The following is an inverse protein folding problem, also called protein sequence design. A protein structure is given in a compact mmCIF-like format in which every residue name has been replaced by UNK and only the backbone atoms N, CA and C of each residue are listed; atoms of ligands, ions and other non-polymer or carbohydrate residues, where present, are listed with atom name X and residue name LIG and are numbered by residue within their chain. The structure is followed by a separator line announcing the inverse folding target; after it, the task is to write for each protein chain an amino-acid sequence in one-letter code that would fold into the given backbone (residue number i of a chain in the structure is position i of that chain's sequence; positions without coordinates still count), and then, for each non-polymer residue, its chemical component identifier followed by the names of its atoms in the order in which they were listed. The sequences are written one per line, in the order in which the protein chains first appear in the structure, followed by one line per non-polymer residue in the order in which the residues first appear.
data_IF_076795906699
#
_entry.id   IF_076795906699
#
_cell.length_a   1.000
_cell.length_b   1.000
_cell.length_c   1.000
_cell.angle_alpha   90.00
_cell.angle_beta   90.00
_cell.angle_gamma   90.00
#
_symmetry.space_group_name_H-M   'P 1'
#
loop_
_entity.id
_entity.type
_entity.pdbx_description
1 polymer ?
#
# COMPACT_ATOMS: atom_id res chain seq x y z
N UNK A 1 8.85 4.29 -5.11
CA UNK A 1 7.57 5.40 -5.24
C UNK A 1 7.30 6.38 -3.85
N UNK A 2 7.33 7.99 -4.64
CA UNK A 2 6.84 8.77 -3.57
C UNK A 2 5.31 8.97 -2.55
N UNK A 3 5.38 9.09 -0.90
CA UNK A 3 4.00 9.42 -0.87
C UNK A 3 2.97 10.47 -1.75
N UNK A 4 4.01 11.34 -2.71
CA UNK A 4 3.09 12.17 -3.17
C UNK A 4 2.65 11.87 -4.37
N UNK A 5 3.34 10.95 -5.24
CA UNK A 5 3.39 9.90 -6.61
C UNK A 5 2.22 8.95 -5.80
N UNK A 6 2.36 8.32 -4.92
CA UNK A 6 1.31 7.19 -4.76
C UNK A 6 -0.60 7.94 -4.40
N UNK A 7 -0.01 9.18 -3.79
CA UNK A 7 -1.54 9.94 -3.37
C UNK A 7 -2.17 9.98 -4.81
N UNK A 8 -1.01 10.93 -5.35
CA UNK A 8 -1.94 11.21 -7.18
C UNK A 8 -2.24 9.95 -7.70
N UNK A 9 -1.89 8.67 -7.61
CA UNK A 9 -2.62 7.82 -8.62
C UNK A 9 -3.79 7.10 -7.84
N UNK A 10 -3.79 7.48 -6.71
CA UNK A 10 -5.32 7.00 -6.05
C UNK A 10 -5.72 8.24 -6.13
N UNK A 11 -5.99 8.73 -6.25
CA UNK A 11 -6.83 10.51 -6.63
C UNK A 11 -7.67 10.17 -7.97
N UNK A 12 -7.31 9.29 -8.81
CA UNK A 12 -7.55 8.75 -10.33
C UNK A 12 -8.55 7.73 -9.93
N UNK A 13 -8.34 7.03 -9.00
CA UNK A 13 -10.01 6.04 -8.76
C UNK A 13 -10.97 6.42 -7.71
N UNK A 14 -11.82 5.00 -7.64
CA UNK A 14 -12.73 5.29 -6.69
C UNK A 14 -12.21 5.44 -5.55
N UNK A 15 -12.81 6.40 -4.62
CA UNK A 15 -12.46 6.45 -3.21
C UNK A 15 -12.72 5.17 -2.55
N UNK A 16 -13.75 4.52 -3.24
CA UNK A 16 -14.68 3.75 -2.11
C UNK A 16 -13.85 1.98 -2.39
N UNK A 17 -13.21 2.27 -3.42
CA UNK A 17 -12.48 0.56 -4.04
C UNK A 17 -11.02 0.36 -2.94
N UNK A 18 -11.33 -1.08 -2.64
CA UNK A 18 -10.81 -1.30 -2.06
C UNK A 18 -8.98 -1.39 -2.73
N UNK A 19 -8.10 -1.07 -1.55
CA UNK A 19 -6.14 -1.46 -2.39
C UNK A 19 -6.11 -2.91 -1.80
N UNK A 20 -5.56 -3.70 -2.44
CA UNK A 20 -5.12 -5.00 -2.50
C UNK A 20 -3.66 -4.87 -2.88
N UNK A 21 -2.49 -5.85 -1.99
CA UNK A 21 -1.68 -5.95 -2.97
C UNK A 21 -1.01 -7.49 -3.54
N UNK A 22 -0.55 -7.13 -4.95
CA UNK A 22 -0.24 -8.54 -5.69
C UNK A 22 0.54 -9.46 -4.67
N UNK A 23 0.36 -10.51 -4.20
CA UNK A 23 1.45 -11.64 -4.10
C UNK A 23 2.27 -12.17 -4.87
N UNK A 24 3.51 -11.94 -4.22
CA UNK A 24 4.94 -12.09 -5.20
C UNK A 24 4.96 -13.39 -6.38
N UNK A 25 4.34 -14.63 -5.70
CA UNK A 25 4.93 -16.45 -5.99
C UNK A 25 3.35 -16.71 -6.78
N UNK A 26 1.95 -16.45 -6.64
CA UNK A 26 0.46 -16.54 -6.92
C UNK A 26 0.02 -15.52 -7.97
N UNK A 27 -0.72 -15.61 -8.51
CA UNK A 27 -1.77 -15.30 -9.38
C UNK A 27 -2.73 -14.42 -8.40
N UNK A 28 -2.75 -14.10 -7.27
CA UNK A 28 -3.66 -13.00 -6.50
C UNK A 28 -3.50 -12.06 -5.85
N UNK A 29 -4.44 -11.39 -5.06
CA UNK A 29 -4.02 -10.34 -4.44
C UNK A 29 -4.29 -10.44 -2.86
N UNK A 30 -3.88 -9.56 -1.79
CA UNK A 30 -4.53 -10.35 -0.49
C UNK A 30 -4.75 -8.66 -0.24
N UNK A 31 -5.16 -8.28 1.21
CA UNK A 31 -5.72 -6.69 1.75
C UNK A 31 -4.61 -6.56 2.23
N UNK A 32 -5.00 -5.20 1.72
CA UNK A 32 -3.99 -3.86 2.98
C UNK A 32 -4.55 -3.94 4.48
N UNK A 33 -3.71 -4.21 5.31
CA UNK A 33 -4.55 -3.92 6.89
C UNK A 33 -4.00 -2.52 7.58
N UNK A 34 -3.27 -1.71 6.55
CA UNK A 34 -2.76 -0.58 7.01
C UNK A 34 -1.39 0.02 6.22
N UNK A 35 -0.69 1.21 6.81
CA UNK A 35 0.19 1.32 6.57
C UNK A 35 1.20 1.60 8.28
N UNK A 36 2.14 0.98 8.25
CA UNK A 36 3.72 1.50 9.43
C UNK A 36 4.53 2.12 8.61
N UNK A 37 5.07 2.63 10.00
CA UNK A 37 6.39 3.23 10.03
C UNK A 37 7.55 2.70 10.21
N UNK A 38 8.52 2.68 9.62
CA UNK A 38 9.45 1.96 9.91
C UNK A 38 10.54 2.56 9.69
N UNK A 39 11.91 1.97 10.22
CA UNK A 39 13.52 3.00 10.24
C UNK A 39 13.83 3.54 11.35
N UNK A 40 15.08 3.87 11.32
CA UNK A 40 15.13 4.65 12.54
C UNK A 40 14.52 5.86 13.63
N UNK A 41 14.09 6.64 12.66
CA UNK A 41 13.03 7.68 12.69
C UNK A 41 11.71 7.44 12.80
N UNK A 42 11.58 6.39 12.37
CA UNK A 42 9.92 5.84 11.83
C UNK A 42 9.28 6.78 11.30
N UNK A 43 9.60 6.94 9.86
CA UNK A 43 9.47 7.91 8.94
C UNK A 43 9.42 6.90 7.84
N UNK A 44 9.78 5.77 7.71
CA UNK A 44 9.14 5.34 6.25
C UNK A 44 8.37 4.90 6.22
N UNK A 45 7.12 5.00 5.65
CA UNK A 45 6.26 4.37 5.14
C UNK A 45 6.08 3.16 4.40
N UNK A 46 5.49 2.09 5.03
CA UNK A 46 5.38 1.00 4.77
C UNK A 46 3.86 0.29 4.76
N UNK A 47 3.65 -0.32 3.22
CA UNK A 47 2.72 -0.73 3.29
C UNK A 47 2.33 -2.46 3.73
N UNK A 48 1.32 -2.60 5.15
CA UNK A 48 1.26 -3.72 5.34
C UNK A 48 0.33 -4.39 4.68
N UNK A 49 0.61 -5.60 4.51
CA UNK A 49 -0.14 -7.34 3.89
C UNK A 49 -0.22 -8.01 4.97
N UNK A 50 -1.14 -9.18 4.16
CA UNK A 50 -1.12 -10.36 4.67
C UNK A 50 -0.39 -12.05 3.87
N UNK A 51 0.17 -12.12 3.72
CA UNK A 51 0.44 -12.66 2.92
C UNK A 51 0.41 -14.54 3.06
#
# INVERSE_FOLDING_TARGET
MTVQELIRILQTLNPNEEVRIAHPYLNETVPVYGVELHGPANNIPVIDGHF
#
